data_IF_467434132675
#
_entry.id   IF_467434132675
#
_cell.length_a   1.000
_cell.length_b   1.000
_cell.length_c   1.000
_cell.angle_alpha   90.00
_cell.angle_beta   90.00
_cell.angle_gamma   90.00
#
_symmetry.space_group_name_H-M   'P 1'
#
loop_
_entity.id
_entity.type
_entity.pdbx_description
1 polymer ?
#
# COMPACT_ATOMS: atom_id res chain seq x y z
N UNK A 1 1.70 8.93 -6.40
CA UNK A 1 1.72 9.17 -7.56
C UNK A 1 1.31 8.19 -8.48
N UNK A 2 0.34 9.15 -9.36
CA UNK A 2 -0.47 8.14 -9.82
C UNK A 2 -0.48 7.92 -11.69
N UNK A 3 -0.19 6.81 -11.23
CA UNK A 3 1.08 6.13 -12.58
C UNK A 3 -0.22 5.47 -14.05
N UNK A 4 -1.14 5.13 -13.46
CA UNK A 4 -2.29 4.77 -14.71
C UNK A 4 -3.04 6.17 -15.24
N UNK A 5 -3.17 7.63 -14.87
CA UNK A 5 -3.67 8.24 -15.50
C UNK A 5 -2.95 9.12 -16.61
N UNK A 6 -1.58 8.33 -16.65
CA UNK A 6 -0.90 8.97 -17.59
C UNK A 6 -0.71 7.87 -19.10
N UNK A 7 -1.43 6.88 -18.46
CA UNK A 7 -0.74 6.31 -19.63
C UNK A 7 -1.37 5.51 -21.50
N UNK A 8 -3.07 6.48 -20.79
CA UNK A 8 -3.39 6.71 -22.43
C UNK A 8 -3.29 8.21 -22.83
N UNK A 9 -2.03 8.71 -22.60
CA UNK A 9 -1.65 9.77 -23.11
C UNK A 9 0.29 9.41 -23.50
N UNK A 10 0.33 9.39 -25.09
CA UNK A 10 1.41 8.78 -25.55
C UNK A 10 2.22 9.59 -24.80
N UNK A 11 3.64 9.81 -24.57
CA UNK A 11 4.04 10.33 -23.53
C UNK A 11 4.01 10.36 -22.18
N UNK A 12 3.11 9.79 -21.44
CA UNK A 12 2.80 9.94 -19.98
C UNK A 12 3.64 9.86 -19.04
N UNK A 13 3.49 9.82 -17.86
CA UNK A 13 4.03 9.77 -16.54
C UNK A 13 3.73 8.26 -16.01
N UNK A 14 5.10 7.56 -16.27
CA UNK A 14 4.94 6.26 -16.36
C UNK A 14 5.85 5.41 -14.74
N UNK A 15 5.77 4.38 -14.89
CA UNK A 15 6.52 3.53 -13.76
C UNK A 15 8.03 3.90 -13.48
N UNK A 16 8.69 3.85 -14.82
CA UNK A 16 10.24 4.55 -15.07
C UNK A 16 10.44 5.84 -14.46
N UNK A 17 9.77 6.55 -14.91
CA UNK A 17 9.73 8.20 -14.24
C UNK A 17 9.14 8.25 -13.03
N UNK A 18 8.84 7.62 -12.55
CA UNK A 18 8.14 7.51 -10.99
C UNK A 18 9.50 6.79 -10.27
N UNK A 19 10.36 5.57 -10.49
CA UNK A 19 11.36 5.52 -9.83
C UNK A 19 12.41 6.44 -9.87
N UNK A 20 12.68 7.16 -11.08
CA UNK A 20 13.73 8.19 -11.52
C UNK A 20 13.30 9.45 -10.66
N UNK A 21 12.47 9.57 -10.16
CA UNK A 21 11.70 10.78 -8.93
C UNK A 21 11.92 9.73 -7.53
N UNK A 22 11.67 8.74 -7.75
CA UNK A 22 12.01 8.14 -5.77
C UNK A 22 13.08 8.34 -5.71
N UNK A 23 14.09 8.11 -6.64
CA UNK A 23 15.86 8.08 -6.13
C UNK A 23 16.27 9.30 -6.16
N UNK A 24 15.63 10.54 -6.70
CA UNK A 24 15.97 11.75 -6.40
C UNK A 24 15.06 12.21 -4.76
N UNK A 25 14.12 12.03 -4.50
CA UNK A 25 13.67 12.39 -3.50
C UNK A 25 13.97 11.87 -2.50
N UNK A 26 14.54 10.61 -2.40
CA UNK A 26 15.77 9.89 -1.24
C UNK A 26 16.73 10.48 -1.20
N UNK A 27 17.10 10.96 -1.97
CA UNK A 27 18.26 12.28 -1.80
C UNK A 27 18.11 13.28 -1.27
N UNK A 28 16.73 13.75 -1.43
CA UNK A 28 16.42 15.01 -0.54
C UNK A 28 15.69 14.76 0.83
N UNK A 29 16.26 13.36 1.18
CA UNK A 29 15.44 12.77 2.91
C UNK A 29 14.42 12.31 3.06
N UNK A 30 13.35 12.54 2.12
CA UNK A 30 12.26 11.34 2.23
C UNK A 30 12.62 9.83 2.29
N UNK A 31 11.88 9.09 3.89
CA UNK A 31 11.81 8.62 4.05
C UNK A 31 11.00 7.04 3.72
N UNK A 32 10.12 7.28 3.07
CA UNK A 32 8.19 6.18 2.87
C UNK A 32 7.89 7.32 1.53
N UNK A 33 7.89 6.47 0.55
CA UNK A 33 6.92 6.45 -0.21
C UNK A 33 5.55 5.80 -0.53
N UNK A 34 4.32 6.48 -0.17
CA UNK A 34 2.76 5.70 -0.75
C UNK A 34 3.13 5.43 -2.10
N UNK A 35 2.51 4.49 -2.53
CA UNK A 35 2.46 4.32 -3.83
C UNK A 35 1.08 3.83 -4.32
N UNK A 36 0.58 4.92 -5.16
CA UNK A 36 -0.96 4.83 -5.45
C UNK A 36 -0.82 4.73 -7.34
N UNK A 37 -1.96 4.28 -7.63
CA UNK A 37 -1.88 4.69 -9.10
C UNK A 37 -3.63 5.16 -9.80
N UNK A 38 -3.61 5.70 -10.61
CA UNK A 38 -5.08 5.87 -10.56
C UNK A 38 -6.05 7.07 -10.04
N UNK A 39 -7.35 7.50 -11.08
CA UNK A 39 -7.83 8.29 -10.47
C UNK A 39 -7.75 9.76 -10.51
N UNK A 40 -6.51 10.53 -11.44
CA UNK A 40 -6.78 11.97 -11.73
C UNK A 40 -7.51 12.25 -13.06
N UNK A 41 -8.21 11.07 -13.96
CA UNK A 41 -9.61 10.83 -15.13
C UNK A 41 -10.30 10.73 -14.75
N UNK A 42 -11.89 11.68 -14.65
CA UNK A 42 -13.06 10.95 -14.38
C UNK A 42 -13.25 9.40 -14.71
N UNK A 43 -13.17 9.53 -15.38
CA UNK A 43 -13.45 7.89 -16.59
C UNK A 43 -12.10 7.06 -16.99
N UNK A 44 -11.01 6.84 -15.97
CA UNK A 44 -10.03 5.96 -16.21
C UNK A 44 -10.85 4.45 -15.96
N UNK A 45 -10.48 3.66 -17.14
CA UNK A 45 -10.92 2.41 -16.64
C UNK A 45 -9.63 1.62 -16.05
N UNK A 46 -9.79 1.19 -14.06
CA UNK A 46 -8.36 0.70 -13.94
C UNK A 46 -9.16 -0.73 -13.30
N UNK A 47 -8.75 -1.36 -14.37
CA UNK A 47 -8.22 -3.17 -13.81
C UNK A 47 -8.36 -3.34 -12.61
N UNK A 48 -9.30 -2.97 -11.50
CA UNK A 48 -8.79 -2.75 -9.86
C UNK A 48 -9.02 -4.12 -10.02
N UNK A 49 -7.90 -5.37 -9.31
CA UNK A 49 -8.11 -6.37 -8.66
C UNK A 49 -7.45 -6.14 -7.20
N UNK A 50 -7.20 -7.12 -5.98
CA UNK A 50 -6.33 -7.33 -5.01
C UNK A 50 -5.28 -7.00 -5.28
N UNK A 51 -4.67 -6.33 -4.72
CA UNK A 51 -3.13 -6.07 -4.36
C UNK A 51 -2.93 -5.37 -6.26
N UNK A 52 -3.42 -4.57 -7.11
CA UNK A 52 -3.26 -4.09 -8.12
C UNK A 52 -2.02 -3.00 -8.27
N UNK A 53 -1.64 -2.60 -7.28
CA UNK A 53 -0.75 -1.59 -7.49
C UNK A 53 0.59 -2.13 -6.34
N UNK A 54 0.29 -3.55 -6.27
CA UNK A 54 1.24 -3.73 -4.78
C UNK A 54 3.15 -3.55 -5.86
N UNK A 55 2.59 -4.07 -7.20
CA UNK A 55 4.16 -4.45 -8.13
C UNK A 55 4.08 -2.74 -8.22
N UNK A 56 3.77 -2.21 -8.52
CA UNK A 56 4.37 -0.65 -8.43
C UNK A 56 5.50 -0.15 -7.15
N UNK A 57 4.60 -0.63 -6.03
CA UNK A 57 5.38 -0.39 -4.79
C UNK A 57 6.62 -1.53 -4.80
N UNK A 58 6.78 -2.56 -5.16
CA UNK A 58 8.20 -3.38 -5.13
C UNK A 58 8.79 -2.45 -6.26
N UNK A 59 8.55 -2.55 -7.27
CA UNK A 59 9.45 -1.31 -8.56
C UNK A 59 10.35 -0.82 -7.51
N UNK A 60 9.47 0.29 -6.88
CA UNK A 60 10.10 1.53 -6.85
C UNK A 60 11.00 1.33 -5.25
N UNK A 61 10.54 0.57 -4.39
CA UNK A 61 11.18 -0.48 -3.30
C UNK A 61 12.91 -0.63 -3.75
N UNK A 62 12.50 -1.73 -4.83
CA UNK A 62 13.38 -2.56 -5.20
C UNK A 62 14.73 -1.63 -6.16
N UNK A 63 14.28 -0.97 -7.37
CA UNK A 63 14.65 -0.02 -8.22
C UNK A 63 15.11 1.35 -7.11
N UNK A 64 14.25 2.22 -6.58
CA UNK A 64 15.05 3.58 -6.21
C UNK A 64 15.86 2.74 -4.65
N UNK A 65 15.64 1.80 -4.45
CA UNK A 65 15.70 1.11 -3.16
C UNK A 65 15.32 2.25 -1.90
N UNK A 66 14.09 2.64 -1.51
CA UNK A 66 13.67 3.49 -0.64
C UNK A 66 12.38 2.52 -0.12
N UNK A 67 12.16 2.94 0.96
CA UNK A 67 10.71 2.08 1.25
C UNK A 67 9.52 2.53 1.39
N UNK A 68 8.63 1.51 0.88
CA UNK A 68 7.47 2.10 0.08
C UNK A 68 6.56 1.04 0.95
N UNK A 69 4.80 2.08 0.69
CA UNK A 69 3.68 1.36 1.26
C UNK A 69 2.87 1.36 -0.01
N UNK A 70 2.14 -0.13 0.23
CA UNK A 70 1.11 -0.72 -1.30
C UNK A 70 -0.07 -0.13 -0.63
N UNK A 71 -0.82 0.20 -1.46
CA UNK A 71 -2.39 0.61 -1.19
C UNK A 71 -3.10 -0.15 -2.23
N UNK A 72 -4.38 0.06 -2.57
CA UNK A 72 -5.28 -0.81 -3.55
C UNK A 72 -6.02 -2.46 -3.19
N UNK A 73 -7.09 -2.40 -3.05
CA UNK A 73 -7.68 -3.67 -2.60
C UNK A 73 -7.39 -4.14 -1.37
N UNK A 74 -6.17 -4.16 -0.53
CA UNK A 74 -6.16 -4.86 0.51
C UNK A 74 -6.51 -4.68 1.66
N UNK A 75 -7.41 -6.05 2.04
CA UNK A 75 -9.03 -6.31 2.46
C UNK A 75 -8.39 -7.18 3.57
N UNK A 76 -7.83 -8.26 3.16
CA UNK A 76 -7.68 -9.78 4.50
C UNK A 76 -6.18 -9.11 5.44
N UNK A 77 -6.25 -9.74 6.29
CA UNK A 77 -4.44 -9.82 6.96
C UNK A 77 -3.65 -10.71 6.39
N UNK A 78 -3.92 -11.58 5.95
CA UNK A 78 -3.27 -12.77 4.94
C UNK A 78 -2.74 -12.17 3.87
N UNK A 79 -3.46 -11.21 3.19
CA UNK A 79 -2.83 -10.45 2.20
C UNK A 79 -1.94 -9.63 2.36
N UNK A 80 -2.01 -8.92 3.03
CA UNK A 80 -1.31 -7.49 3.96
C UNK A 80 -0.10 -8.24 4.79
N UNK A 81 -0.10 -9.37 5.39
CA UNK A 81 0.82 -10.12 5.81
C UNK A 81 1.75 -10.41 4.40
N UNK A 82 1.32 -10.90 3.65
CA UNK A 82 2.09 -11.58 2.47
C UNK A 82 2.64 -10.92 1.31
N UNK A 83 2.12 -9.52 1.77
CA UNK A 83 3.06 -7.89 0.95
C UNK A 83 4.16 -7.69 2.10
N UNK A 84 3.70 -7.96 3.12
CA UNK A 84 5.27 -7.13 4.09
C UNK A 84 6.47 -8.62 3.85
N UNK A 85 5.99 -10.08 4.58
CA UNK A 85 6.82 -10.70 4.42
C UNK A 85 7.55 -11.57 3.34
N UNK A 86 7.02 -11.07 2.17
CA UNK A 86 7.70 -11.42 0.65
C UNK A 86 8.28 -10.29 0.26
N UNK A 87 8.58 -9.00 0.91
CA UNK A 87 9.31 -7.94 0.94
C UNK A 87 8.93 -6.84 -0.22
N UNK A 88 7.64 -7.18 -0.84
CA UNK A 88 7.08 -6.50 -1.54
C UNK A 88 6.80 -5.09 -1.05
N UNK A 89 6.67 -4.85 0.04
CA UNK A 89 6.50 -3.30 0.42
C UNK A 89 6.82 -3.49 2.26
N UNK A 90 7.06 -2.66 2.21
CA UNK A 90 7.36 -2.30 3.66
C UNK A 90 6.17 -1.79 4.81
N UNK A 91 5.02 -1.43 4.13
CA UNK A 91 3.69 -1.18 4.87
C UNK A 91 2.74 -1.46 3.79
N UNK A 92 1.52 -1.57 4.37
CA UNK A 92 0.36 -1.07 3.84
C UNK A 92 -0.69 -0.22 4.29
N UNK A 93 -1.39 0.12 3.23
CA UNK A 93 -2.41 1.24 3.28
C UNK A 93 -3.42 0.53 3.05
N UNK A 94 -4.37 0.58 4.25
CA UNK A 94 -6.18 0.43 4.13
C UNK A 94 -6.70 1.66 4.33
N UNK A 95 -7.57 1.86 3.01
CA UNK A 95 -9.20 3.41 3.07
C UNK A 95 -9.73 1.81 3.50
N UNK A 96 -10.81 2.14 2.69
CA UNK A 96 -12.28 1.29 2.68
C UNK A 96 -12.28 0.12 3.52
N UNK A 97 -11.58 -0.43 3.71
CA UNK A 97 -11.01 -1.65 4.89
C UNK A 97 -11.36 -0.90 6.17
N UNK A 98 -10.65 -0.26 6.39
CA UNK A 98 -10.73 0.44 8.01
C UNK A 98 -11.51 1.54 8.05
N UNK A 99 -12.60 1.99 7.20
CA UNK A 99 -13.78 2.80 7.18
C UNK A 99 -14.77 1.83 7.67
N UNK A 100 -14.88 0.52 7.30
CA UNK A 100 -15.99 -0.52 7.40
C UNK A 100 -16.07 -1.10 8.87
N UNK A 101 -14.42 -1.24 9.20
CA UNK A 101 -13.67 -1.67 10.54
C UNK A 101 -12.50 -0.90 11.08
N UNK A 102 -12.74 -0.11 11.61
CA UNK A 102 -11.81 1.02 12.59
C UNK A 102 -11.03 0.16 13.07
N UNK A 103 -11.14 -1.36 13.50
CA UNK A 103 -10.13 -1.79 14.68
C UNK A 103 -9.59 -3.10 13.95
N UNK A 104 -9.35 -3.18 12.43
CA UNK A 104 -9.36 -4.15 11.38
C UNK A 104 -8.14 -4.35 11.85
N UNK A 105 -6.73 -3.82 12.27
CA UNK A 105 -5.56 -4.17 12.87
C UNK A 105 -5.57 -5.06 13.74
N UNK A 106 -6.23 -4.60 15.04
CA UNK A 106 -6.82 -5.14 16.20
C UNK A 106 -6.84 -6.28 15.78
N UNK A 107 -7.57 -7.29 14.89
CA UNK A 107 -8.50 -8.16 14.46
C UNK A 107 -7.80 -8.80 13.55
N UNK A 108 -7.23 -8.28 12.78
CA UNK A 108 -5.84 -8.74 12.12
C UNK A 108 -4.75 -9.41 12.65
N UNK A 109 -4.26 -8.64 13.64
CA UNK A 109 -3.24 -9.12 15.00
C UNK A 109 -3.63 -10.85 15.29
N UNK A 110 -5.25 -10.93 15.65
CA UNK A 110 -5.96 -11.98 15.78
C UNK A 110 -5.91 -13.22 14.97
N UNK A 111 -6.30 -12.69 14.28
CA UNK A 111 -6.48 -13.52 12.89
C UNK A 111 -5.05 -14.26 12.50
N UNK A 112 -3.74 -13.46 12.44
CA UNK A 112 -2.46 -13.75 12.29
C UNK A 112 -1.87 -14.55 13.44
N UNK A 113 -2.48 -14.50 14.39
CA UNK A 113 -1.70 -15.07 15.55
C UNK A 113 -0.65 -14.44 16.27
N UNK A 114 -1.17 -13.12 16.06
CA UNK A 114 0.25 -12.52 16.30
C UNK A 114 -0.31 -11.32 17.41
N UNK A 115 0.18 -11.63 18.89
CA UNK A 115 -0.31 -10.78 20.29
C UNK A 115 0.13 -9.38 20.24
N UNK A 116 -0.72 -8.67 20.19
CA UNK A 116 -0.82 -6.87 20.18
C UNK A 116 -0.99 -6.44 21.49
N UNK A 117 -0.85 -5.11 22.01
CA UNK A 117 -1.47 -4.60 22.94
C UNK A 117 -2.38 -4.09 22.49
N UNK A 118 -3.68 -4.02 23.40
CA UNK A 118 -4.82 -3.59 23.18
C UNK A 118 -5.16 -2.14 23.96
N UNK A 119 -5.71 -1.23 23.42
CA UNK A 119 -6.38 0.01 24.35
C UNK A 119 -6.59 -0.47 25.50
N UNK A 120 -6.79 -0.52 26.72
CA UNK A 120 -7.43 -0.84 27.85
C UNK A 120 -8.86 -0.59 27.46
N UNK A 121 -9.47 -0.13 27.57
CA UNK A 121 -11.17 0.01 26.81
C UNK A 121 -11.45 -0.68 26.27
N UNK A 122 -10.57 -1.29 25.30
CA UNK A 122 -10.67 -2.53 24.11
C UNK A 122 -10.58 -3.80 24.09
N UNK A 123 -9.58 -4.14 25.60
CA UNK A 123 -8.86 -5.14 25.89
C UNK A 123 -10.11 -6.12 26.09
N UNK A 124 -11.07 -5.46 26.89
CA UNK A 124 -12.22 -6.90 27.16
C UNK A 124 -13.25 -7.32 26.21
N UNK A 125 -12.82 -6.94 24.32
CA UNK A 125 -13.19 -7.10 23.24
C UNK A 125 -12.20 -8.61 22.82
N UNK A 126 -11.34 -8.61 23.25
CA UNK A 126 -10.28 -9.71 22.60
C UNK A 126 -10.96 -11.15 23.02
N UNK A 127 -10.72 -11.89 21.90
CA UNK A 127 -11.42 -13.13 22.00
C UNK A 127 -9.94 -14.04 22.59
N UNK A 128 -10.36 -14.89 23.74
CA UNK A 128 -9.82 -15.89 23.97
C UNK A 128 -8.52 -16.60 23.59
#
# INVERSE_FOLDING_TARGET
>A
LSLHDALPIYNGWNLIDSVELCIQLKALGVDLIDVSSGGAIHNAKIDAKPGFQVPFATAIRTEANIPTAAVGLITEPEQAEHIITTGEADAVFLARAMLRNPRWALMASEKLGHRIDWALPLDRGRTA
#
